data_IF_971498112189
#
_entry.id   IF_971498112189
#
_cell.length_a   1.000
_cell.length_b   1.000
_cell.length_c   1.000
_cell.angle_alpha   90.00
_cell.angle_beta   90.00
_cell.angle_gamma   90.00
#
_symmetry.space_group_name_H-M   'P 1'
#
loop_
_entity.id
_entity.type
_entity.pdbx_description
1 polymer ?
#
# COMPACT_ATOMS: atom_id res chain seq x y z
N UNK A 1 11.90 21.00 -13.71
CA UNK A 1 11.82 19.54 -13.28
C UNK A 1 9.94 19.54 -12.60
N UNK A 2 9.37 18.31 -12.11
CA UNK A 2 8.09 18.44 -11.21
C UNK A 2 8.59 18.15 -9.73
N UNK A 3 8.24 19.40 -8.94
CA UNK A 3 8.61 19.23 -7.48
C UNK A 3 7.90 18.64 -6.75
N UNK A 4 5.77 18.38 -7.21
CA UNK A 4 4.82 18.75 -6.14
C UNK A 4 4.21 17.28 -6.97
N UNK A 5 3.73 16.86 -6.26
CA UNK A 5 2.01 16.28 -6.56
C UNK A 5 0.76 16.34 -6.63
N UNK A 6 -0.24 16.00 -7.08
CA UNK A 6 -1.57 16.03 -6.45
C UNK A 6 -2.38 15.06 -5.60
N UNK A 7 -2.03 13.83 -6.03
CA UNK A 7 -2.39 12.69 -6.03
C UNK A 7 -1.71 11.70 -5.73
N UNK A 8 -1.37 11.01 -4.57
CA UNK A 8 -1.27 9.45 -4.35
C UNK A 8 -2.37 8.39 -4.27
N UNK A 9 -2.54 7.74 -5.44
CA UNK A 9 -3.32 6.53 -5.24
C UNK A 9 -2.41 4.83 -4.93
N UNK A 10 -3.44 4.38 -4.18
CA UNK A 10 -3.23 3.37 -3.86
C UNK A 10 -4.59 2.59 -3.85
N UNK A 11 -4.55 0.99 -4.75
CA UNK A 11 -5.06 0.42 -5.16
C UNK A 11 -4.84 -1.11 -5.14
N UNK A 12 -6.03 -1.87 -5.73
CA UNK A 12 -5.77 -3.32 -5.69
C UNK A 12 -5.86 -3.76 -7.52
N UNK A 13 -5.94 -4.80 -7.98
CA UNK A 13 -5.67 -5.43 -9.34
C UNK A 13 -4.71 -5.65 -9.96
N UNK A 14 -3.48 -5.67 -9.10
CA UNK A 14 -2.40 -5.36 -9.50
C UNK A 14 -2.10 -4.31 -10.73
N UNK A 15 -1.99 -4.55 -12.19
CA UNK A 15 -1.70 -4.00 -13.30
C UNK A 15 -2.46 -2.59 -13.25
N UNK A 16 -3.94 -3.99 -13.37
CA UNK A 16 -4.90 -3.36 -14.56
C UNK A 16 -5.97 -2.43 -13.45
N UNK A 17 -4.81 -2.27 -11.92
CA UNK A 17 -5.74 -1.55 -11.09
C UNK A 17 -5.46 0.15 -11.09
N UNK A 18 -3.89 0.14 -12.01
CA UNK A 18 -3.58 1.34 -12.58
C UNK A 18 -4.39 2.28 -13.29
N UNK A 19 -5.79 1.69 -13.80
CA UNK A 19 -6.84 2.97 -14.67
C UNK A 19 -7.18 3.81 -13.72
N UNK A 20 -7.32 3.05 -12.01
CA UNK A 20 -7.82 4.08 -11.13
C UNK A 20 -7.38 5.64 -11.01
N UNK A 21 -6.08 5.98 -11.26
CA UNK A 21 -5.43 6.87 -11.75
C UNK A 21 -5.75 7.87 -12.36
N UNK A 22 -6.67 7.52 -13.65
CA UNK A 22 -7.41 7.89 -14.59
C UNK A 22 -8.79 9.10 -13.92
N UNK A 23 -9.30 8.19 -13.54
CA UNK A 23 -9.97 8.69 -12.41
C UNK A 23 -9.68 9.67 -11.53
N UNK A 24 -9.04 9.89 -10.81
CA UNK A 24 -8.00 10.70 -10.25
C UNK A 24 -7.25 12.14 -10.53
N UNK A 25 -7.66 11.81 -12.07
CA UNK A 25 -6.57 13.14 -13.10
C UNK A 25 -8.02 13.42 -13.07
N UNK A 26 -8.91 12.91 -13.99
CA UNK A 26 -10.05 13.30 -14.08
C UNK A 26 -10.84 14.36 -13.61
N UNK A 27 -10.55 13.86 -12.12
CA UNK A 27 -11.43 14.52 -10.96
C UNK A 27 -10.75 15.59 -10.23
N UNK A 28 -9.05 15.73 -10.62
CA UNK A 28 -8.31 17.25 -9.86
C UNK A 28 -8.46 18.08 -11.24
N UNK A 29 -8.36 17.69 -12.71
CA UNK A 29 -8.31 18.59 -13.48
C UNK A 29 -10.06 19.29 -13.72
N UNK A 30 -10.80 18.84 -13.29
CA UNK A 30 -12.56 19.36 -13.48
C UNK A 30 -11.80 19.95 -12.08
N UNK A 31 -11.36 20.41 -10.98
CA UNK A 31 -11.60 21.40 -10.08
C UNK A 31 -10.19 22.01 -9.98
N UNK A 32 -9.54 22.41 -10.83
CA UNK A 32 -8.56 23.33 -11.08
C UNK A 32 -7.21 22.74 -10.15
N UNK A 33 -6.76 21.59 -9.82
CA UNK A 33 -6.23 21.18 -8.88
C UNK A 33 -4.73 20.23 -9.92
N UNK A 34 -3.97 21.36 -10.03
CA UNK A 34 -2.61 20.83 -10.95
C UNK A 34 -1.70 21.84 -11.48
N UNK A 35 -0.44 21.72 -12.29
CA UNK A 35 0.51 22.53 -12.30
C UNK A 35 -0.90 23.35 -13.60
N UNK A 36 -0.80 24.77 -13.42
CA UNK A 36 -1.03 25.57 -14.39
C UNK A 36 -0.03 25.50 -15.48
N UNK A 37 -0.20 25.50 -16.70
CA UNK A 37 0.37 25.78 -18.16
C UNK A 37 -0.46 25.87 -18.99
N UNK A 38 -0.39 27.20 -20.12
CA UNK A 38 -0.66 27.44 -20.72
C UNK A 38 -2.26 27.70 -20.87
N UNK A 39 -3.28 27.83 -20.03
CA UNK A 39 -4.51 28.06 -19.86
C UNK A 39 -5.27 26.17 -19.44
N UNK A 40 -4.27 24.95 -18.93
CA UNK A 40 -4.79 24.12 -18.83
C UNK A 40 -4.14 23.53 -17.28
N UNK A 41 -4.98 23.02 -16.70
CA UNK A 41 -4.42 22.39 -15.27
C UNK A 41 -4.01 21.12 -15.62
N UNK A 42 -2.95 21.12 -15.02
CA UNK A 42 -2.28 18.74 -15.41
C UNK A 42 -2.06 18.49 -14.17
N UNK A 43 -2.45 17.89 -13.46
CA UNK A 43 -2.61 16.89 -12.35
C UNK A 43 -1.35 16.24 -12.71
N UNK A 44 -0.29 16.22 -11.46
CA UNK A 44 0.73 14.94 -11.58
C UNK A 44 -0.11 13.81 -9.96
N UNK A 45 -0.55 12.73 -11.05
CA UNK A 45 -0.66 11.68 -10.33
C UNK A 45 -0.07 10.30 -9.81
N UNK A 46 0.59 9.91 -8.77
CA UNK A 46 1.69 8.98 -8.24
C UNK A 46 0.73 7.70 -8.11
N UNK A 47 0.88 6.72 -8.12
CA UNK A 47 0.09 5.37 -7.41
C UNK A 47 0.74 4.06 -7.68
N UNK A 48 0.73 3.59 -7.05
CA UNK A 48 1.32 1.62 -6.46
C UNK A 48 -0.30 1.28 -6.27
N UNK A 49 -0.09 -0.22 -6.91
CA UNK A 49 -1.00 -1.09 -7.57
C UNK A 49 -0.25 -2.56 -6.61
N UNK A 50 -1.49 -3.56 -5.85
CA UNK A 50 -1.41 -4.52 -5.03
C UNK A 50 -1.89 -5.52 -5.96
N UNK A 51 -1.11 -6.48 -5.80
CA UNK A 51 -2.03 -7.98 -5.99
C UNK A 51 -3.12 -8.73 -5.18
N UNK A 52 -4.16 -8.20 -5.54
CA UNK A 52 -5.14 -8.75 -5.03
C UNK A 52 -6.52 -9.53 -5.54
N UNK A 53 -5.89 -10.27 -6.99
CA UNK A 53 -6.97 -10.87 -7.95
C UNK A 53 -6.83 -12.06 -7.72
N UNK A 54 -6.35 -12.67 -6.47
CA UNK A 54 -6.77 -14.07 -5.92
C UNK A 54 -7.70 -14.43 -5.28
N UNK A 55 -7.79 -12.89 -4.56
CA UNK A 55 -9.20 -12.98 -3.63
C UNK A 55 -10.38 -12.43 -4.12
N UNK A 56 -11.41 -13.54 -3.95
CA UNK A 56 -12.68 -13.57 -4.38
C UNK A 56 -13.02 -13.61 -6.17
N UNK A 57 -12.82 -12.33 -6.69
CA UNK A 57 -13.43 -12.05 -8.32
C UNK A 57 -11.92 -12.05 -9.06
N UNK A 58 -10.99 -12.31 -9.42
CA UNK A 58 -9.73 -11.57 -10.48
C UNK A 58 -10.53 -10.67 -11.39
N UNK A 59 -11.49 -10.81 -11.62
CA UNK A 59 -11.65 -9.32 -12.93
C UNK A 59 -12.66 -8.36 -12.26
N UNK A 60 -12.57 -8.27 -10.51
CA UNK A 60 -13.38 -7.19 -9.82
C UNK A 60 -11.83 -6.03 -9.34
N UNK A 61 -11.59 -5.58 -10.56
CA UNK A 61 -10.21 -4.47 -9.97
C UNK A 61 -10.94 -3.03 -10.43
N UNK A 62 -9.96 -2.05 -9.76
CA UNK A 62 -10.47 -0.68 -9.91
C UNK A 62 -10.27 0.07 -11.20
N UNK A 63 -11.55 -0.01 -11.45
CA UNK A 63 -11.47 1.05 -12.81
C UNK A 63 -11.11 2.96 -12.39
N UNK A 64 -11.82 3.28 -13.81
CA UNK A 64 -11.83 5.05 -13.64
C UNK A 64 -12.75 5.77 -13.07
N UNK A 65 -13.67 4.75 -12.77
CA UNK A 65 -15.00 5.06 -12.28
C UNK A 65 -14.39 5.08 -10.58
N UNK A 66 -14.21 4.60 -9.86
CA UNK A 66 -14.03 3.85 -8.97
C UNK A 66 -12.51 4.77 -7.96
N UNK A 67 -11.64 5.19 -9.31
CA UNK A 67 -10.79 6.18 -8.98
C UNK A 67 -11.19 7.93 -8.75
N UNK A 68 -12.07 8.08 -9.44
CA UNK A 68 -12.58 9.35 -9.36
C UNK A 68 -13.80 9.51 -7.68
N UNK A 69 -14.12 8.06 -7.72
CA UNK A 69 -15.29 8.06 -6.33
C UNK A 69 -14.68 8.22 -5.38
N UNK A 70 -13.08 7.66 -5.30
CA UNK A 70 -12.40 7.85 -4.32
C UNK A 70 -11.28 8.75 -3.91
N UNK A 71 -11.65 9.88 -5.14
CA UNK A 71 -11.17 11.77 -5.09
C UNK A 71 -12.58 11.93 -3.87
N UNK A 72 -13.75 12.34 -4.39
CA UNK A 72 -15.26 12.18 -3.61
C UNK A 72 -14.77 11.89 -2.06
N UNK A 73 -14.50 10.49 -2.10
CA UNK A 73 -14.63 10.22 -0.55
C UNK A 73 -13.88 10.65 0.17
N UNK A 74 -12.29 10.92 -0.32
CA UNK A 74 -11.19 11.57 0.25
C UNK A 74 -11.71 13.23 0.80
N UNK A 75 -12.25 13.86 0.38
CA UNK A 75 -13.28 15.30 0.41
C UNK A 75 -13.85 15.37 2.50
N UNK A 76 -14.34 13.68 2.19
CA UNK A 76 -15.13 13.95 3.20
C UNK A 76 -14.20 13.94 4.60
N UNK A 77 -13.19 13.39 4.21
CA UNK A 77 -11.90 14.01 5.81
C UNK A 77 -12.98 12.67 6.60
N UNK A 78 -13.05 11.37 6.49
CA UNK A 78 -13.25 10.29 7.04
C UNK A 78 -12.66 8.85 6.27
N UNK A 79 -11.22 9.24 7.15
CA UNK A 79 -10.33 7.88 6.48
C UNK A 79 -11.34 6.38 7.13
N UNK A 80 -11.06 5.33 6.64
CA UNK A 80 -11.39 4.11 7.02
C UNK A 80 -10.65 2.95 7.42
N UNK A 81 -10.46 2.04 7.77
CA UNK A 81 -9.52 1.17 8.15
C UNK A 81 -10.62 -0.50 7.78
N UNK A 82 -9.56 -1.62 7.88
CA UNK A 82 -9.68 -2.62 7.39
C UNK A 82 -10.01 -2.65 5.36
N UNK A 83 -11.47 -3.60 5.61
CA UNK A 83 -11.56 -4.18 3.89
C UNK A 83 -12.47 -3.18 3.56
N UNK A 84 -11.44 -1.74 3.45
CA UNK A 84 -11.50 -0.96 2.06
C UNK A 84 -10.80 -0.60 1.50
N UNK A 85 -11.37 0.07 0.27
CA UNK A 85 -10.39 0.79 -0.87
C UNK A 85 -9.43 -0.14 -1.21
N UNK A 86 -7.89 -0.32 -1.11
CA UNK A 86 -6.90 -1.25 -1.67
C UNK A 86 -6.72 -1.98 -0.78
N UNK A 87 -7.54 -2.10 0.61
CA UNK A 87 -7.22 -3.22 1.64
C UNK A 87 -8.49 -3.95 1.57
N UNK A 88 -9.26 -4.07 0.48
CA UNK A 88 -10.39 -5.17 0.07
C UNK A 88 -10.06 -6.28 -0.13
N UNK A 89 -9.03 -6.55 -1.08
CA UNK A 89 -8.57 -7.84 -1.35
C UNK A 89 -7.41 -8.50 -0.33
N UNK A 90 -6.63 -7.10 -0.02
CA UNK A 90 -5.71 -7.63 0.98
C UNK A 90 -5.39 -9.16 1.91
N UNK A 91 -4.15 -9.66 1.75
CA UNK A 91 -3.76 -10.92 2.79
C UNK A 91 -2.36 -10.52 2.63
N UNK A 92 -1.95 -11.63 4.08
CA UNK A 92 -0.64 -11.90 4.06
C UNK A 92 -0.33 -13.84 4.20
N UNK A 93 0.70 -13.86 4.19
CA UNK A 93 1.34 -15.10 4.59
C UNK A 93 1.14 -16.14 3.51
N UNK A 94 1.83 -16.09 2.78
CA UNK A 94 1.45 -16.38 0.86
C UNK A 94 2.47 -17.61 0.57
N UNK A 95 3.30 -17.62 1.22
CA UNK A 95 4.46 -18.51 0.82
C UNK A 95 4.05 -19.89 0.49
N UNK A 96 2.89 -20.36 0.93
CA UNK A 96 2.06 -21.69 0.69
C UNK A 96 0.80 -21.76 0.17
N UNK A 97 0.56 -20.61 -0.45
CA UNK A 97 -0.49 -20.56 -1.33
C UNK A 97 -1.92 -19.35 -0.81
N UNK A 98 -2.68 -19.30 -1.75
CA UNK A 98 -4.20 -17.89 -0.90
C UNK A 98 -4.41 -18.69 -0.23
N UNK A 99 -5.22 -20.15 0.01
CA UNK A 99 -5.52 -20.86 0.92
C UNK A 99 -4.93 -21.14 1.93
N UNK A 100 -3.94 -20.93 2.34
CA UNK A 100 -3.24 -20.25 3.83
C UNK A 100 -2.99 -19.20 4.39
N UNK A 101 -3.22 -17.81 3.16
CA UNK A 101 -3.48 -16.54 2.93
C UNK A 101 -4.09 -16.06 4.73
N UNK A 102 -4.15 -15.46 5.10
CA UNK A 102 -4.46 -14.37 6.21
C UNK A 102 -4.92 -13.11 5.74
N UNK A 103 -6.53 -12.86 6.35
CA UNK A 103 -6.56 -10.95 5.57
C UNK A 103 -6.09 -10.37 6.33
N UNK A 104 -6.21 -9.45 5.79
CA UNK A 104 -5.42 -8.24 6.14
C UNK A 104 -6.33 -6.62 5.62
N UNK A 105 -5.76 -5.61 5.35
CA UNK A 105 -6.57 -4.46 5.21
C UNK A 105 -5.64 -3.06 5.19
N UNK A 106 -6.40 -2.03 4.56
CA UNK A 106 -6.24 -0.75 5.21
C UNK A 106 -6.11 -0.11 6.17
N UNK A 107 -4.91 0.00 7.02
CA UNK A 107 -4.32 0.63 8.02
C UNK A 107 -3.76 1.93 8.04
N UNK A 108 -4.32 2.98 9.19
CA UNK A 108 -3.71 4.29 9.14
C UNK A 108 -3.27 4.53 10.83
N UNK A 109 -2.34 5.45 10.60
CA UNK A 109 -2.24 5.50 11.87
C UNK A 109 -1.46 7.27 11.67
N UNK A 110 -1.73 8.10 13.02
CA UNK A 110 -0.92 9.74 12.95
C UNK A 110 -0.54 10.17 14.47
N UNK A 111 0.27 10.84 14.42
CA UNK A 111 1.55 10.97 15.52
C UNK A 111 1.48 12.70 15.44
N UNK A 112 1.78 13.33 16.59
CA UNK A 112 1.87 14.53 16.52
C UNK A 112 2.74 15.23 17.89
N UNK A 113 4.13 15.88 17.01
CA UNK A 113 4.88 16.10 18.24
C UNK A 113 4.81 17.52 18.26
N UNK A 114 4.49 18.33 18.79
CA UNK A 114 4.38 19.89 18.79
C UNK A 114 3.77 20.05 17.93
N UNK A 115 4.23 21.06 16.85
CA UNK A 115 3.83 21.54 15.42
C UNK A 115 3.90 20.47 14.38
N UNK A 116 4.50 19.47 14.80
CA UNK A 116 5.09 18.41 13.45
C UNK A 116 3.79 17.33 13.19
N UNK A 117 3.49 17.21 12.70
CA UNK A 117 2.33 16.17 12.47
C UNK A 117 2.75 14.84 11.29
N UNK A 118 2.80 13.95 11.42
CA UNK A 118 3.09 12.62 10.51
C UNK A 118 1.58 11.79 10.26
N UNK A 119 0.78 11.39 9.17
CA UNK A 119 0.25 10.31 9.01
C UNK A 119 0.75 9.43 8.33
N UNK A 120 0.66 7.93 8.22
CA UNK A 120 0.68 6.86 7.03
C UNK A 120 -0.70 6.07 6.90
N UNK A 121 -0.24 5.88 5.99
CA UNK A 121 -2.13 4.69 5.46
C UNK A 121 -1.02 3.87 4.66
N UNK A 122 -1.48 2.46 5.07
CA UNK A 122 -0.94 1.19 4.52
C UNK A 122 -1.56 0.08 4.02
N UNK A 123 -1.77 0.01 2.70
CA UNK A 123 -2.64 -1.40 2.43
C UNK A 123 -1.50 -2.80 2.59
N UNK A 124 -2.18 -3.37 3.59
CA UNK A 124 -0.99 -4.45 4.16
C UNK A 124 -1.59 -5.78 3.15
N UNK A 125 0.06 -6.09 2.09
CA UNK A 125 -0.62 -7.23 1.57
C UNK A 125 0.76 -8.46 1.09
N UNK A 126 1.49 -8.51 2.23
CA UNK A 126 3.10 -9.11 1.81
C UNK A 126 2.93 -10.33 1.78
N UNK A 127 3.90 -10.71 1.18
CA UNK A 127 4.07 -12.14 1.17
C UNK A 127 4.35 -12.88 2.45
N UNK A 128 5.24 -12.43 3.25
CA UNK A 128 5.66 -12.76 4.48
C UNK A 128 4.29 -12.33 5.57
N UNK A 129 4.77 -13.07 6.85
CA UNK A 129 4.66 -12.90 8.12
C UNK A 129 4.55 -11.59 8.69
N UNK A 130 3.08 -11.45 10.30
CA UNK A 130 2.95 -9.88 10.69
C UNK A 130 3.38 -10.20 11.81
N UNK A 131 4.47 -9.27 12.49
CA UNK A 131 4.54 -9.26 13.70
C UNK A 131 4.79 -8.50 14.87
N UNK A 132 4.32 -8.14 15.91
CA UNK A 132 4.32 -7.02 16.83
C UNK A 132 5.89 -6.21 16.64
N UNK A 133 6.17 -4.75 16.46
CA UNK A 133 7.28 -4.24 16.26
C UNK A 133 8.24 -4.61 17.41
N UNK A 134 9.84 -4.72 16.80
CA UNK A 134 10.49 -5.28 17.68
C UNK A 134 10.56 -6.61 18.26
N UNK A 135 9.47 -7.64 17.87
CA UNK A 135 9.22 -8.63 19.16
C UNK A 135 8.99 -10.23 18.27
N UNK A 136 9.33 -11.09 18.79
CA UNK A 136 8.99 -12.79 17.89
C UNK A 136 7.60 -12.25 17.92
N UNK A 137 6.67 -12.13 18.64
CA UNK A 137 5.09 -11.64 18.57
C UNK A 137 4.61 -11.68 17.52
N UNK A 138 3.92 -13.13 16.90
CA UNK A 138 3.58 -12.98 15.54
C UNK A 138 1.81 -12.65 15.61
N UNK A 139 1.20 -12.08 14.82
CA UNK A 139 0.10 -11.50 14.61
C UNK A 139 -1.18 -11.90 13.33
N UNK A 140 -0.20 -11.93 12.42
CA UNK A 140 -1.08 -12.47 11.00
C UNK A 140 0.05 -13.14 10.50
N UNK A 141 -0.26 -14.15 9.66
CA UNK A 141 0.87 -14.84 8.33
C UNK A 141 0.12 -15.64 7.49
N UNK A 142 0.93 -17.50 7.76
CA UNK A 142 0.62 -18.35 6.93
C UNK A 142 -0.48 -19.43 8.19
N UNK A 143 -1.98 -19.65 7.70
CA UNK A 143 -2.33 -20.14 8.38
C UNK A 143 -2.92 -21.68 7.83
N UNK A 144 -3.03 -22.97 8.19
CA UNK A 144 -3.65 -24.06 8.24
C UNK A 144 -5.05 -23.91 8.25
N UNK A 145 -6.05 -23.47 8.07
CA UNK A 145 -7.50 -23.65 8.61
C UNK A 145 -7.80 -25.01 8.76
N UNK A 146 -7.69 -26.03 8.48
CA UNK A 146 -7.82 -27.19 8.41
C UNK A 146 -7.18 -27.94 9.90
N UNK A 147 -6.27 -27.70 10.16
CA UNK A 147 -5.60 -28.00 11.27
C UNK A 147 -5.38 -27.37 12.44
N UNK A 148 -5.87 -25.91 12.00
CA UNK A 148 -5.78 -24.82 13.01
C UNK A 148 -4.37 -24.59 13.35
N UNK A 149 -3.72 -24.62 12.63
CA UNK A 149 -1.81 -24.31 12.81
C UNK A 149 -1.76 -23.06 12.28
N UNK A 150 -1.01 -22.63 12.93
CA UNK A 150 -0.06 -21.25 12.51
C UNK A 150 1.45 -21.63 11.87
N UNK A 151 1.60 -21.37 10.55
CA UNK A 151 2.53 -21.63 9.95
C UNK A 151 3.78 -20.80 9.86
N UNK A 152 5.53 -20.60 10.80
CA UNK A 152 6.28 -19.62 10.28
C UNK A 152 6.58 -19.08 8.53
N UNK A 153 6.80 -18.76 8.19
CA UNK A 153 6.99 -18.26 6.52
C UNK A 153 8.36 -18.33 6.38
N UNK A 154 8.75 -18.03 7.45
CA UNK A 154 10.74 -17.91 6.85
C UNK A 154 11.00 -20.08 7.24
N UNK A 155 10.63 -20.35 8.33
CA UNK A 155 10.75 -21.91 8.06
C UNK A 155 10.38 -22.19 6.96
N UNK A 156 8.63 -22.15 6.58
CA UNK A 156 8.49 -22.59 5.41
C UNK A 156 9.10 -22.70 4.17
N UNK A 157 10.06 -21.49 3.91
CA UNK A 157 10.46 -20.71 2.72
C UNK A 157 11.99 -22.11 3.05
N UNK A 158 12.45 -22.55 4.47
CA UNK A 158 13.57 -23.67 4.26
C UNK A 158 13.70 -24.36 4.05
N UNK A 159 11.99 -25.26 4.26
CA UNK A 159 11.56 -26.59 4.09
C UNK A 159 11.03 -26.83 2.77
N UNK A 160 10.46 -25.27 2.25
CA UNK A 160 9.84 -25.57 0.47
C UNK A 160 10.47 -25.09 -0.35
N UNK A 161 12.14 -24.54 -0.56
CA UNK A 161 12.19 -23.69 -1.05
C UNK A 161 12.19 -23.93 -2.72
N UNK A 162 12.72 -25.41 -3.23
CA UNK A 162 12.41 -25.49 -4.71
C UNK A 162 11.03 -25.73 -5.05
N UNK A 163 9.90 -25.56 -3.82
CA UNK A 163 9.02 -25.64 -4.70
C UNK A 163 8.04 -23.80 -4.91
N UNK A 164 8.62 -23.05 -4.06
CA UNK A 164 8.34 -21.55 -3.61
C UNK A 164 9.22 -20.95 -4.80
N UNK A 165 10.37 -21.53 -5.14
CA UNK A 165 11.20 -20.81 -6.47
C UNK A 165 10.41 -21.30 -7.53
N UNK A 166 9.60 -22.21 -7.67
CA UNK A 166 9.08 -22.46 -9.30
C UNK A 166 8.11 -21.90 -9.54
N UNK A 167 7.32 -21.36 -8.53
CA UNK A 167 5.79 -20.59 -8.35
C UNK A 167 5.83 -19.51 -7.40
N UNK A 168 6.94 -18.36 -7.77
CA UNK A 168 6.84 -16.95 -6.96
C UNK A 168 5.43 -16.32 -7.04
N UNK A 169 5.30 -16.12 -5.68
CA UNK A 169 3.51 -15.63 -5.38
C UNK A 169 4.21 -13.99 -5.72
N UNK A 170 2.88 -13.27 -6.35
CA UNK A 170 2.94 -11.78 -6.20
C UNK A 170 2.39 -11.06 -5.42
N UNK A 171 2.93 -10.69 -4.56
CA UNK A 171 2.69 -9.41 -3.34
C UNK A 171 3.13 -8.40 -2.91
N UNK A 172 2.65 -7.25 -2.56
CA UNK A 172 2.91 -5.45 -2.51
C UNK A 172 2.24 -5.33 -1.17
N UNK A 173 3.52 -4.42 -0.16
CA UNK A 173 2.49 -3.43 1.02
C UNK A 173 2.66 -1.89 0.16
N UNK A 174 1.96 -1.48 -0.07
CA UNK A 174 2.02 0.29 -0.75
C UNK A 174 1.31 0.73 0.59
N UNK A 175 2.11 2.19 0.71
CA UNK A 175 1.82 3.01 2.02
C UNK A 175 2.45 4.37 1.08
N UNK A 176 1.39 5.01 1.81
CA UNK A 176 1.71 6.67 2.21
C UNK A 176 1.78 7.58 2.66
N UNK A 177 3.30 8.24 3.25
CA UNK A 177 3.32 9.04 4.44
C UNK A 177 2.76 10.47 3.99
N UNK A 178 2.15 11.12 4.49
CA UNK A 178 2.02 12.59 5.00
C UNK A 178 2.21 12.56 5.80
N UNK A 179 2.94 14.17 5.87
CA UNK A 179 3.72 15.45 6.98
C UNK A 179 3.39 16.46 6.39
N UNK A 180 3.73 17.54 7.44
CA UNK A 180 3.47 19.32 7.17
C UNK A 180 5.20 19.41 7.65
N UNK A 181 5.82 18.80 7.56
CA UNK A 181 7.38 18.81 7.85
C UNK A 181 7.82 19.79 6.28
N UNK A 182 8.63 20.91 6.51
CA UNK A 182 9.36 21.55 5.71
C UNK A 182 10.38 20.84 4.85
N UNK A 183 10.04 19.97 4.08
CA UNK A 183 11.40 18.90 3.35
C UNK A 183 11.44 19.39 2.33
N UNK A 184 12.56 19.24 1.44
CA UNK A 184 12.79 19.00 -0.10
C UNK A 184 12.48 17.80 -0.41
N UNK A 185 12.15 17.51 -2.28
CA UNK A 185 12.05 16.29 -2.43
C UNK A 185 13.48 15.27 -2.50
N UNK A 186 14.04 15.47 -2.46
CA UNK A 186 15.33 14.77 -2.10
C UNK A 186 15.14 14.05 -0.64
N UNK A 187 14.69 15.05 0.79
CA UNK A 187 14.69 14.39 1.73
C UNK A 187 13.56 13.92 2.07
N UNK A 188 12.56 14.17 1.15
CA UNK A 188 11.35 13.49 1.41
C UNK A 188 11.37 12.14 0.26
N UNK A 189 12.38 11.89 -0.57
CA UNK A 189 12.65 10.71 -1.01
C UNK A 189 13.63 9.69 -0.02
N UNK A 190 14.26 10.52 0.85
CA UNK A 190 14.93 10.01 2.06
C UNK A 190 13.53 9.30 2.97
N UNK A 191 12.85 10.04 3.97
CA UNK A 191 11.84 9.75 4.38
C UNK A 191 11.06 8.49 4.24
N UNK A 192 10.90 8.29 2.98
CA UNK A 192 10.14 7.30 2.11
C UNK A 192 11.22 6.02 2.27
N UNK A 193 12.36 6.32 1.91
CA UNK A 193 13.22 5.02 1.96
C UNK A 193 13.66 4.72 3.01
N UNK A 194 13.74 5.54 4.14
CA UNK A 194 14.22 5.03 5.48
C UNK A 194 12.75 4.53 6.21
N UNK A 195 11.84 4.99 6.09
CA UNK A 195 10.26 4.21 6.16
C UNK A 195 10.14 2.48 5.96
N UNK A 196 10.79 2.62 5.24
CA UNK A 196 10.81 0.66 4.13
C UNK A 196 11.68 -0.12 6.07
N UNK A 197 12.19 0.56 6.88
CA UNK A 197 12.57 -0.05 7.69
C UNK A 197 11.56 -0.63 8.91
N UNK A 198 10.56 0.05 8.74
CA UNK A 198 9.24 -0.17 9.25
C UNK A 198 8.39 -1.21 8.92
N UNK A 199 8.93 -1.72 7.72
CA UNK A 199 8.02 -2.42 7.32
C UNK A 199 9.00 -4.00 7.60
N UNK A 200 10.26 -3.30 7.70
CA UNK A 200 11.01 -4.58 8.12
C UNK A 200 11.13 -5.07 9.27
N UNK A 201 10.08 -4.33 10.49
CA UNK A 201 10.27 -4.29 11.77
C UNK A 201 9.02 -5.02 12.42
N UNK A 202 8.09 -5.32 10.41
CA UNK A 202 6.83 -5.59 11.19
C UNK A 202 6.25 -7.07 10.18
N UNK A 203 7.61 -7.14 8.85
CA UNK A 203 6.75 -8.32 8.36
C UNK A 203 7.89 -9.17 7.47
N UNK A 204 8.00 -10.67 8.32
CA UNK A 204 9.06 -11.10 7.52
C UNK A 204 8.80 -12.31 6.84
N UNK A 205 9.37 -12.72 5.91
CA UNK A 205 10.66 -11.63 4.98
C UNK A 205 9.36 -10.79 4.35
N UNK A 206 10.01 -9.59 3.91
CA UNK A 206 9.82 -8.29 3.26
C UNK A 206 10.67 -7.77 1.94
N UNK A 207 10.28 -7.18 1.51
CA UNK A 207 10.95 -7.15 0.26
C UNK A 207 11.92 -8.05 -1.06
N UNK A 208 10.97 -9.03 -0.74
CA UNK A 208 11.34 -10.31 -1.36
C UNK A 208 11.05 -10.09 -3.01
N UNK A 209 11.82 -10.72 -3.99
CA UNK A 209 11.49 -10.26 -5.20
C UNK A 209 10.62 -10.13 -5.98
N UNK A 210 9.81 -10.50 -5.48
CA UNK A 210 8.16 -10.50 -5.47
C UNK A 210 7.06 -9.26 -5.14
N UNK A 211 7.74 -8.96 -4.38
CA UNK A 211 6.85 -7.74 -3.52
C UNK A 211 7.10 -6.47 -4.32
N UNK A 212 6.11 -6.11 -4.56
CA UNK A 212 5.92 -5.07 -4.80
C UNK A 212 6.16 -3.60 -4.18
N UNK A 213 6.94 -3.65 -3.03
CA UNK A 213 6.56 -2.56 -1.98
C UNK A 213 6.74 -1.69 -2.26
N UNK A 214 6.43 -0.62 -2.04
CA UNK A 214 6.11 0.96 -2.27
C UNK A 214 5.89 1.99 -1.14
N UNK A 215 6.67 2.55 -0.73
CA UNK A 215 5.90 3.91 0.27
C UNK A 215 6.01 5.17 -0.76
N UNK A 216 5.28 6.21 -0.80
CA UNK A 216 5.12 7.66 -1.06
C UNK A 216 5.31 7.94 0.15
N UNK A 217 5.60 9.27 0.30
CA UNK A 217 5.89 10.73 1.03
C UNK A 217 5.20 11.57 0.51
N UNK A 218 4.62 12.68 1.13
CA UNK A 218 3.84 13.73 1.06
C UNK A 218 4.31 14.50 1.99
N UNK A 219 4.82 16.04 1.76
CA UNK A 219 5.35 16.71 2.65
C UNK A 219 3.69 18.26 1.90
N UNK A 220 2.93 18.38 2.96
CA UNK A 220 1.85 19.21 2.77
C UNK A 220 2.07 20.73 3.10
N UNK A 221 3.47 20.95 3.54
CA UNK A 221 3.80 22.59 3.67
C UNK A 221 2.54 23.49 4.85
N UNK A 222 1.65 22.66 5.16
CA UNK A 222 0.46 23.71 5.45
C UNK A 222 0.68 23.00 7.28
N UNK A 223 0.72 24.39 8.45
CA UNK A 223 0.99 23.87 9.53
C UNK A 223 -0.14 23.28 9.81
#
# INVERSE_FOLDING_TARGET
>A
MVEQVHAVVLSGGSAFGLESSSGVMQYLSEHDIGFAMKGITIPIVCQASLFDCSVANPKAYPDKEMGYQACINAEKNRPEQGNVGAGTGASVGKFLGFDKAMKTGLGYAAYQVHDLKVGVIVALNACGDIYFPNSDKRIAGIYDQENNLEINSEEAILEMYEKIMKDPMANTTISCIITNADLTKAQMNKVASVAHNGYAHCIRPVHTSNDGDTIFALGSKKK
#
